data_IF_089289925072
#
_entry.id   IF_089289925072
#
_cell.length_a   1.000
_cell.length_b   1.000
_cell.length_c   1.000
_cell.angle_alpha   90.00
_cell.angle_beta   90.00
_cell.angle_gamma   90.00
#
_symmetry.space_group_name_H-M   'P 1'
#
loop_
_entity.id
_entity.type
_entity.pdbx_description
1 polymer ?
#
# COMPACT_ATOMS: atom_id res chain seq x y z
N UNK A 1 16.30 -26.80 57.15
CA UNK A 1 15.15 -27.01 56.87
C UNK A 1 14.57 -25.70 56.73
N UNK A 2 13.71 -26.47 55.23
CA UNK A 2 12.78 -25.28 54.53
C UNK A 2 11.98 -25.13 55.83
N UNK A 3 11.03 -24.13 55.17
CA UNK A 3 9.19 -24.15 55.37
C UNK A 3 8.96 -22.77 55.05
N UNK A 4 8.14 -22.79 53.98
CA UNK A 4 6.70 -21.46 52.87
C UNK A 4 6.14 -20.50 53.98
N UNK A 5 6.01 -20.14 52.54
CA UNK A 5 4.40 -19.14 52.41
C UNK A 5 4.57 -17.65 52.74
N UNK A 6 4.68 -16.94 51.74
CA UNK A 6 3.64 -16.03 50.72
C UNK A 6 2.94 -15.21 51.76
N UNK A 7 3.18 -13.87 51.33
CA UNK A 7 2.77 -13.35 49.54
C UNK A 7 2.89 -11.45 49.63
N UNK A 8 2.87 -11.31 48.41
CA UNK A 8 1.87 -10.01 47.74
C UNK A 8 2.49 -8.34 48.15
N UNK A 9 2.47 -8.01 46.89
CA UNK A 9 2.32 -6.75 46.34
C UNK A 9 3.32 -5.73 47.13
N UNK A 10 4.38 -4.88 46.03
CA UNK A 10 3.90 -3.69 45.68
C UNK A 10 5.05 -2.82 45.67
N UNK A 11 5.87 -2.86 44.34
CA UNK A 11 6.51 -1.30 44.13
C UNK A 11 8.35 -0.76 44.43
N UNK A 12 8.22 -0.57 43.24
CA UNK A 12 9.34 0.33 42.89
C UNK A 12 10.92 0.87 43.16
N UNK A 13 11.80 0.80 42.61
CA UNK A 13 13.00 1.44 42.37
C UNK A 13 13.26 1.62 40.78
N UNK A 14 13.37 2.12 40.51
CA UNK A 14 13.98 2.04 38.86
C UNK A 14 15.05 3.78 38.79
N UNK A 15 16.44 2.96 38.69
CA UNK A 15 17.14 4.38 38.31
C UNK A 15 17.29 3.98 36.96
N UNK A 16 17.05 4.86 35.70
CA UNK A 16 17.08 5.13 35.03
C UNK A 16 18.73 5.76 34.30
N UNK A 17 19.06 4.97 33.38
CA UNK A 17 20.27 5.15 32.79
C UNK A 17 19.93 4.90 31.17
N UNK A 18 19.97 6.06 29.70
CA UNK A 18 19.86 6.22 28.92
C UNK A 18 20.74 5.36 28.37
N UNK A 19 20.60 4.39 27.57
CA UNK A 19 21.07 4.71 25.33
C UNK A 19 20.54 3.77 25.52
N UNK A 20 19.22 3.74 24.62
CA UNK A 20 18.73 2.79 23.91
C UNK A 20 18.20 3.11 22.28
N UNK A 21 18.91 2.70 21.50
CA UNK A 21 18.78 3.17 19.93
C UNK A 21 16.96 2.28 20.42
N UNK A 22 16.49 3.19 19.59
CA UNK A 22 14.80 3.36 18.81
C UNK A 22 14.99 2.15 17.86
N UNK A 23 15.40 0.79 18.13
CA UNK A 23 14.87 -0.29 17.19
C UNK A 23 13.76 -0.92 17.47
N UNK A 24 12.87 -0.29 16.71
CA UNK A 24 11.15 -0.50 15.98
C UNK A 24 11.20 -2.21 15.79
N UNK A 25 11.05 -2.84 16.36
CA UNK A 25 10.55 -4.19 15.92
C UNK A 25 9.87 -4.72 14.61
N UNK A 26 9.96 -5.74 14.01
CA UNK A 26 9.35 -6.21 12.99
C UNK A 26 8.49 -6.81 13.08
N UNK A 27 7.21 -6.60 12.57
CA UNK A 27 5.48 -7.28 12.18
C UNK A 27 5.90 -8.30 12.10
N UNK A 28 6.47 -9.38 12.14
CA UNK A 28 6.02 -10.42 12.18
C UNK A 28 6.14 -11.30 13.19
N UNK A 29 6.33 -12.57 13.74
CA UNK A 29 6.02 -13.26 14.83
C UNK A 29 7.12 -14.66 14.23
N UNK A 30 7.85 -15.26 15.16
CA UNK A 30 8.28 -16.47 15.79
C UNK A 30 7.70 -17.02 16.13
N UNK A 31 6.72 -18.30 15.96
CA UNK A 31 5.74 -19.40 16.96
C UNK A 31 6.34 -20.04 17.07
N UNK A 32 6.89 -20.65 18.25
CA UNK A 32 7.48 -22.05 19.13
C UNK A 32 6.63 -22.76 17.94
N UNK A 33 7.24 -24.18 17.31
CA UNK A 33 6.58 -25.42 16.69
C UNK A 33 7.44 -26.83 17.31
N UNK A 34 6.45 -28.04 16.86
CA UNK A 34 7.02 -28.93 16.89
C UNK A 34 6.84 -30.04 15.13
N UNK A 35 7.17 -30.56 14.99
CA UNK A 35 7.47 -30.84 13.93
C UNK A 35 6.20 -32.49 13.69
N UNK A 36 6.15 -32.92 14.98
CA UNK A 36 5.34 -33.65 15.61
C UNK A 36 3.83 -33.46 15.10
N UNK A 37 3.79 -32.23 15.10
CA UNK A 37 1.96 -31.93 14.77
C UNK A 37 1.32 -31.48 14.21
N UNK A 38 1.85 -32.21 12.65
CA UNK A 38 1.93 -32.70 11.95
C UNK A 38 1.10 -31.60 10.44
N UNK A 39 0.94 -30.35 11.19
CA UNK A 39 0.22 -29.18 10.86
C UNK A 39 1.39 -27.88 11.34
N UNK A 40 1.09 -27.07 10.18
CA UNK A 40 1.27 -25.57 10.77
C UNK A 40 0.53 -24.48 11.48
N UNK A 41 1.01 -23.22 12.30
CA UNK A 41 0.49 -22.12 12.63
C UNK A 41 -0.47 -21.78 11.56
N UNK A 42 -1.45 -21.13 11.75
CA UNK A 42 -1.83 -20.28 10.83
C UNK A 42 -1.13 -18.95 10.66
N UNK A 43 -1.32 -18.63 8.98
CA UNK A 43 -0.34 -17.78 8.87
C UNK A 43 0.91 -18.25 8.71
N UNK A 44 1.05 -19.15 8.63
CA UNK A 44 2.77 -20.17 8.67
C UNK A 44 3.04 -19.47 7.34
N UNK A 45 4.32 -18.86 6.90
CA UNK A 45 5.17 -18.17 5.52
C UNK A 45 5.49 -19.53 4.60
N UNK A 46 4.68 -19.59 3.80
CA UNK A 46 5.05 -20.86 2.63
C UNK A 46 6.19 -20.50 2.09
N UNK A 47 7.33 -21.12 1.81
CA UNK A 47 8.80 -21.47 1.24
C UNK A 47 8.56 -21.67 -0.10
N UNK A 48 8.28 -23.45 -0.34
CA UNK A 48 7.58 -23.49 -1.40
C UNK A 48 7.05 -25.17 -1.20
N UNK A 49 7.63 -25.73 -2.01
CA UNK A 49 7.22 -27.38 -2.44
C UNK A 49 8.40 -28.31 -2.72
N UNK A 50 8.27 -29.33 -1.88
CA UNK A 50 9.21 -30.79 -2.04
C UNK A 50 8.93 -31.16 -3.66
N UNK A 51 9.62 -32.11 -3.96
CA UNK A 51 9.81 -32.71 -4.87
C UNK A 51 8.44 -34.08 -5.30
N UNK A 52 8.33 -34.25 -3.76
CA UNK A 52 6.66 -35.34 -3.72
C UNK A 52 5.07 -33.84 -3.71
N UNK A 53 5.37 -32.74 -3.86
CA UNK A 53 4.74 -31.83 -3.91
C UNK A 53 4.10 -31.77 -2.47
N UNK A 54 4.80 -32.04 -1.18
CA UNK A 54 4.59 -31.88 -0.30
C UNK A 54 5.02 -30.16 0.26
N UNK A 55 3.99 -28.84 0.72
CA UNK A 55 4.43 -28.04 1.16
C UNK A 55 5.54 -27.95 1.95
N UNK A 56 6.08 -26.90 1.60
CA UNK A 56 7.26 -26.65 2.56
C UNK A 56 7.08 -24.75 3.09
N UNK A 57 7.39 -25.14 4.50
CA UNK A 57 7.41 -23.48 4.85
C UNK A 57 8.73 -23.00 6.03
N UNK A 58 8.70 -21.66 6.17
CA UNK A 58 9.70 -20.91 6.48
C UNK A 58 9.78 -21.40 8.35
N UNK A 59 10.71 -21.33 9.08
CA UNK A 59 11.19 -21.65 10.03
C UNK A 59 12.49 -21.07 10.53
N UNK A 60 13.19 -21.21 11.77
CA UNK A 60 14.43 -20.88 12.47
C UNK A 60 14.94 -21.93 13.42
N UNK A 61 15.73 -22.41 14.08
CA UNK A 61 15.88 -23.19 15.12
C UNK A 61 17.44 -23.14 15.51
N UNK A 62 17.72 -23.00 16.77
CA UNK A 62 19.20 -23.17 17.06
C UNK A 62 20.00 -24.07 17.14
N UNK A 63 20.97 -24.23 16.35
CA UNK A 63 21.73 -25.36 16.00
C UNK A 63 23.03 -24.86 16.21
N UNK A 64 24.00 -25.55 16.78
CA UNK A 64 25.45 -25.26 17.60
C UNK A 64 25.25 -23.58 17.25
N UNK A 65 24.43 -23.34 18.29
CA UNK A 65 24.99 -21.58 18.68
C UNK A 65 24.93 -20.30 17.50
N UNK A 66 23.95 -21.18 16.57
CA UNK A 66 23.73 -20.53 15.20
C UNK A 66 21.86 -20.57 15.22
N UNK A 67 21.02 -19.31 15.18
CA UNK A 67 19.89 -19.33 14.45
C UNK A 67 19.76 -19.99 12.89
N UNK A 68 19.26 -21.01 12.36
CA UNK A 68 19.47 -21.50 10.89
C UNK A 68 18.14 -21.44 10.16
N UNK A 69 17.62 -21.03 9.35
CA UNK A 69 16.34 -21.35 8.62
C UNK A 69 15.85 -22.73 8.83
N UNK A 70 14.89 -23.35 8.54
CA UNK A 70 14.19 -24.41 8.41
C UNK A 70 13.75 -24.53 7.66
N UNK A 71 13.62 -25.69 6.85
CA UNK A 71 13.05 -26.45 5.71
C UNK A 71 11.91 -27.21 6.66
N UNK A 72 10.70 -26.76 6.40
CA UNK A 72 9.37 -27.33 7.54
C UNK A 72 8.53 -28.60 7.17
N UNK A 73 7.93 -29.52 6.69
CA UNK A 73 7.03 -29.94 5.87
C UNK A 73 5.97 -30.65 6.79
N UNK A 74 5.42 -30.33 6.92
CA UNK A 74 3.93 -30.70 8.31
C UNK A 74 3.49 -31.44 8.17
N UNK A 75 3.09 -32.22 6.72
CA UNK A 75 2.97 -33.71 6.20
C UNK A 75 3.13 -34.13 6.51
N UNK A 76 4.92 -34.35 6.45
CA UNK A 76 5.71 -35.59 6.53
C UNK A 76 6.72 -35.38 7.94
N UNK A 77 6.08 -34.33 9.03
CA UNK A 77 6.05 -34.42 10.50
C UNK A 77 7.73 -33.83 10.59
N UNK A 78 8.36 -33.19 9.08
CA UNK A 78 10.14 -33.11 9.74
C UNK A 78 10.35 -32.07 9.62
N UNK A 79 11.16 -31.59 9.76
CA UNK A 79 12.02 -30.16 9.92
C UNK A 79 13.37 -30.74 9.64
N UNK A 80 14.19 -29.53 8.87
CA UNK A 80 15.25 -29.27 8.74
C UNK A 80 16.24 -28.18 8.88
N UNK A 81 17.71 -28.20 9.00
CA UNK A 81 18.63 -27.12 9.19
C UNK A 81 19.91 -27.53 8.43
N UNK A 82 20.40 -26.79 7.50
CA UNK A 82 21.72 -27.00 7.11
C UNK A 82 23.03 -26.30 7.64
N UNK A 83 24.29 -27.05 7.88
CA UNK A 83 25.29 -26.61 8.66
C UNK A 83 26.58 -27.01 7.85
N UNK A 84 26.92 -27.31 7.26
CA UNK A 84 29.07 -27.46 7.41
C UNK A 84 29.01 -29.26 6.05
N UNK A 85 28.02 -28.46 5.33
CA UNK A 85 27.62 -29.65 4.30
C UNK A 85 26.33 -30.91 4.35
N UNK A 86 25.61 -31.14 5.29
CA UNK A 86 24.79 -31.88 5.92
C UNK A 86 23.31 -31.24 6.48
N UNK A 87 22.68 -32.06 6.03
CA UNK A 87 21.11 -31.71 7.05
C UNK A 87 20.95 -32.61 8.54
N UNK A 88 20.49 -31.71 9.16
CA UNK A 88 20.11 -31.99 10.44
C UNK A 88 18.59 -31.86 10.84
N UNK A 89 18.10 -33.26 11.33
CA UNK A 89 16.42 -33.06 11.67
C UNK A 89 16.35 -32.25 13.23
N UNK A 90 15.35 -31.33 13.26
CA UNK A 90 14.91 -30.87 14.23
C UNK A 90 14.08 -30.68 14.86
N UNK A 91 13.63 -31.78 15.91
CA UNK A 91 11.85 -31.53 16.81
C UNK A 91 11.31 -30.69 17.24
N UNK A 92 11.85 -29.35 17.59
CA UNK A 92 11.35 -28.28 18.00
C UNK A 92 11.82 -26.77 17.27
N UNK A 93 11.20 -26.05 16.82
CA UNK A 93 12.04 -24.79 16.11
C UNK A 93 10.91 -24.15 15.99
N UNK A 94 10.88 -22.88 15.51
CA UNK A 94 9.87 -21.61 15.30
C UNK A 94 9.54 -21.73 13.82
N UNK A 95 8.48 -21.54 13.94
CA UNK A 95 7.82 -21.01 12.47
C UNK A 95 7.36 -19.44 12.37
N UNK A 96 7.97 -18.93 10.92
CA UNK A 96 7.17 -17.66 10.45
C UNK A 96 6.32 -17.49 10.27
N UNK A 97 5.79 -16.67 10.93
CA UNK A 97 4.10 -16.28 10.95
C UNK A 97 4.27 -14.54 10.78
N UNK A 98 3.07 -14.43 9.34
CA UNK A 98 2.77 -13.22 9.14
C UNK A 98 2.51 -13.37 7.99
N UNK A 99 1.86 -11.79 7.09
CA UNK A 99 1.22 -11.88 5.99
C UNK A 99 1.93 -10.83 4.94
N UNK A 100 3.07 -10.46 5.23
CA UNK A 100 3.54 -9.40 4.59
C UNK A 100 5.01 -9.60 3.72
N UNK A 101 5.01 -10.93 3.20
CA UNK A 101 6.39 -11.40 2.64
C UNK A 101 6.63 -11.67 2.04
N UNK A 102 7.67 -10.95 0.80
CA UNK A 102 7.51 -11.47 -0.71
C UNK A 102 9.25 -12.13 -0.98
N UNK A 103 9.04 -13.19 -2.07
CA UNK A 103 10.03 -14.10 -2.41
C UNK A 103 10.77 -12.68 -3.20
N UNK A 104 11.92 -12.41 -3.49
CA UNK A 104 12.66 -11.63 -4.53
C UNK A 104 14.24 -12.19 -5.29
N UNK A 105 13.93 -12.20 -6.10
CA UNK A 105 15.04 -13.08 -7.17
C UNK A 105 16.53 -12.37 -6.77
N UNK A 106 17.65 -12.90 -6.68
CA UNK A 106 18.83 -12.49 -5.86
C UNK A 106 19.73 -13.55 -6.59
N UNK A 107 21.22 -12.83 -6.84
CA UNK A 107 22.03 -13.96 -7.27
C UNK A 107 23.28 -13.41 -6.50
N UNK A 108 24.88 -14.05 -6.44
CA UNK A 108 26.42 -14.25 -6.04
C UNK A 108 26.11 -12.96 -4.98
N UNK A 109 25.18 -13.68 -3.54
CA UNK A 109 25.53 -12.64 -2.35
C UNK A 109 24.46 -11.67 -2.25
N UNK A 110 23.78 -10.96 -3.18
CA UNK A 110 22.61 -9.90 -3.57
C UNK A 110 22.20 -10.14 -2.42
N UNK A 111 21.64 -9.03 -1.28
CA UNK A 111 20.74 -9.04 -0.11
C UNK A 111 19.61 -7.95 -0.47
N UNK A 112 18.04 -7.97 -1.14
CA UNK A 112 17.31 -7.04 -0.77
C UNK A 112 17.05 -6.30 0.29
N UNK A 113 16.45 -5.36 -0.03
CA UNK A 113 16.44 -4.29 1.50
C UNK A 113 14.98 -4.92 2.12
N UNK A 114 15.26 -4.88 3.29
CA UNK A 114 13.99 -5.65 4.15
C UNK A 114 14.11 -7.00 4.08
N UNK A 115 15.26 -7.96 3.43
CA UNK A 115 15.39 -8.96 3.97
C UNK A 115 15.08 -9.42 5.14
N UNK A 116 14.11 -10.22 5.36
CA UNK A 116 14.32 -11.29 6.95
C UNK A 116 15.69 -11.97 7.67
N UNK A 117 15.92 -11.06 8.39
CA UNK A 117 16.92 -11.52 9.09
C UNK A 117 16.84 -12.63 10.00
N UNK A 118 17.53 -14.09 9.83
CA UNK A 118 17.11 -15.06 11.16
C UNK A 118 18.44 -14.71 11.79
N UNK A 119 19.74 -14.39 12.05
CA UNK A 119 20.26 -14.83 13.20
C UNK A 119 22.13 -14.07 12.38
N UNK A 120 23.02 -13.99 13.19
CA UNK A 120 24.39 -14.01 12.73
C UNK A 120 24.90 -15.66 12.90
N UNK A 121 26.04 -15.91 12.19
CA UNK A 121 27.00 -17.08 12.58
C UNK A 121 28.08 -16.27 13.59
N UNK A 122 28.65 -17.83 13.95
CA UNK A 122 29.68 -17.86 15.11
C UNK A 122 30.72 -16.91 14.85
N UNK A 123 31.07 -16.28 13.77
CA UNK A 123 31.66 -14.80 13.42
C UNK A 123 31.54 -14.03 13.21
N UNK A 124 29.99 -13.38 14.05
CA UNK A 124 28.97 -12.65 13.45
C UNK A 124 28.46 -11.61 11.87
N UNK A 125 28.84 -12.66 10.79
CA UNK A 125 28.46 -12.64 9.87
C UNK A 125 26.78 -12.64 9.91
N UNK A 126 25.50 -11.53 9.45
CA UNK A 126 24.53 -11.99 9.66
C UNK A 126 24.08 -12.70 8.65
N UNK A 127 23.03 -13.40 8.84
CA UNK A 127 22.31 -14.46 7.84
C UNK A 127 20.87 -14.20 7.71
N UNK A 128 20.38 -14.57 6.18
CA UNK A 128 18.96 -14.16 5.51
C UNK A 128 18.18 -15.23 4.98
N UNK A 129 17.07 -15.31 5.02
CA UNK A 129 16.30 -16.56 4.23
C UNK A 129 16.31 -16.10 3.08
N UNK A 130 16.69 -17.45 2.48
CA UNK A 130 16.50 -17.86 0.80
C UNK A 130 15.88 -18.63 0.66
N UNK A 131 15.43 -18.90 -0.75
CA UNK A 131 14.78 -20.25 -0.96
C UNK A 131 15.32 -20.76 -2.77
N UNK A 132 15.90 -21.99 -3.05
CA UNK A 132 16.69 -22.16 -4.45
C UNK A 132 15.88 -23.36 -4.79
N UNK A 133 15.76 -23.34 -6.43
CA UNK A 133 14.64 -24.43 -6.69
C UNK A 133 15.80 -25.94 -7.41
N UNK A 134 15.96 -26.85 -6.71
CA UNK A 134 16.53 -27.74 -6.89
C UNK A 134 16.04 -29.38 -7.17
N UNK A 135 16.30 -29.95 -8.26
CA UNK A 135 15.38 -31.48 -8.67
C UNK A 135 13.73 -31.36 -8.87
N UNK A 136 13.12 -29.94 -8.63
CA UNK A 136 11.97 -29.47 -8.83
C UNK A 136 11.16 -29.59 -7.21
N UNK A 137 12.02 -29.21 -6.23
CA UNK A 137 11.67 -28.57 -4.86
C UNK A 137 12.44 -27.42 -4.67
N UNK A 138 10.99 -26.48 -4.39
CA UNK A 138 11.76 -25.25 -4.06
C UNK A 138 11.89 -24.91 -2.64
N UNK A 139 12.88 -25.06 -2.05
CA UNK A 139 13.40 -25.16 -0.66
C UNK A 139 14.20 -23.93 0.31
N UNK A 140 13.94 -23.25 1.52
CA UNK A 140 14.25 -22.24 2.11
C UNK A 140 15.58 -22.85 2.54
N UNK A 141 16.72 -21.53 3.15
CA UNK A 141 17.95 -22.06 3.48
C UNK A 141 18.45 -20.66 3.67
N UNK A 142 20.00 -20.79 3.88
CA UNK A 142 20.61 -19.51 4.28
C UNK A 142 21.20 -18.88 3.85
N UNK A 143 21.44 -17.32 3.12
CA UNK A 143 22.41 -16.51 2.35
C UNK A 143 23.40 -16.20 3.29
N UNK A 144 24.09 -16.35 2.80
CA UNK A 144 25.43 -15.42 3.74
C UNK A 144 26.27 -14.62 2.12
N UNK A 145 26.14 -13.35 2.32
CA UNK A 145 26.82 -12.16 1.52
C UNK A 145 28.15 -12.40 1.26
N UNK A 146 29.04 -12.85 2.48
CA UNK A 146 30.69 -13.04 1.93
C UNK A 146 30.68 -14.09 1.15
N UNK A 147 29.62 -15.27 1.36
CA UNK A 147 29.80 -16.50 0.19
C UNK A 147 29.25 -16.74 -0.98
N UNK A 148 28.39 -15.50 -1.57
CA UNK A 148 27.98 -15.19 -2.89
C UNK A 148 26.83 -16.03 -2.86
N UNK A 149 26.38 -17.37 -2.14
CA UNK A 149 25.38 -18.03 -2.54
C UNK A 149 24.27 -18.63 -1.02
N UNK A 150 23.28 -19.57 -1.63
CA UNK A 150 22.09 -19.87 -0.91
C UNK A 150 22.31 -21.14 -0.66
N UNK A 151 22.55 -21.63 0.87
CA UNK A 151 22.53 -23.11 0.91
C UNK A 151 21.74 -23.20 1.63
N UNK A 152 20.58 -24.65 1.02
CA UNK A 152 19.58 -25.20 1.36
C UNK A 152 19.76 -26.39 1.74
N UNK A 153 19.04 -27.24 2.76
CA UNK A 153 18.64 -28.68 3.34
C UNK A 153 17.95 -29.86 1.88
N UNK A 154 19.05 -30.04 1.25
CA UNK A 154 18.34 -31.16 0.07
C UNK A 154 19.11 -32.46 0.15
N UNK A 155 18.11 -33.32 0.31
CA UNK A 155 18.77 -34.82 -0.10
C UNK A 155 19.86 -35.28 1.30
N UNK A 156 19.22 -34.51 2.37
CA UNK A 156 20.57 -35.18 3.63
C UNK A 156 21.85 -34.58 3.17
N UNK A 157 21.91 -33.61 2.26
CA UNK A 157 23.22 -32.60 1.80
C UNK A 157 23.05 -31.51 2.26
N UNK A 158 23.60 -30.43 2.49
CA UNK A 158 23.77 -28.78 2.18
C UNK A 158 24.23 -28.66 0.75
N UNK A 159 23.22 -28.26 -0.17
CA UNK A 159 23.77 -27.63 -1.55
C UNK A 159 23.50 -25.60 -1.51
N UNK A 160 24.88 -26.07 -2.47
CA UNK A 160 24.90 -24.09 -2.64
C UNK A 160 24.61 -24.06 -4.03
N UNK A 161 23.77 -22.84 -4.25
CA UNK A 161 23.35 -22.01 -5.18
C UNK A 161 23.73 -20.75 -5.72
N UNK A 162 24.52 -20.27 -6.31
CA UNK A 162 24.47 -18.79 -6.71
C UNK A 162 23.02 -17.97 -7.16
N UNK A 163 22.20 -18.68 -7.81
CA UNK A 163 20.56 -18.08 -8.21
C UNK A 163 19.87 -18.76 -7.00
N UNK A 164 19.32 -17.70 -6.50
CA UNK A 164 18.03 -17.90 -5.17
C UNK A 164 17.15 -16.72 -5.40
N UNK A 165 16.35 -16.57 -4.26
CA UNK A 165 15.42 -16.01 -4.19
C UNK A 165 15.50 -15.59 -2.89
N UNK A 166 15.31 -14.38 -2.06
CA UNK A 166 15.52 -13.89 -0.53
C UNK A 166 13.88 -13.13 -0.03
N UNK A 167 13.98 -13.90 0.99
CA UNK A 167 12.73 -13.28 1.80
C UNK A 167 12.69 -11.96 2.16
N UNK A 168 11.86 -11.41 1.83
CA UNK A 168 11.78 -10.02 2.45
C UNK A 168 10.46 -9.79 2.92
N UNK A 169 11.24 -8.99 3.98
CA UNK A 169 9.71 -8.02 5.13
C UNK A 169 9.19 -7.36 4.19
N UNK A 170 7.93 -7.59 3.35
CA UNK A 170 7.34 -6.05 2.78
C UNK A 170 6.87 -4.91 3.73
N UNK A 171 6.77 -5.19 4.54
CA UNK A 171 6.43 -4.15 5.80
C UNK A 171 7.26 -2.84 5.75
N UNK A 172 8.49 -2.75 4.65
CA UNK A 172 9.18 -2.20 4.80
C UNK A 172 9.31 -1.95 3.02
N UNK A 173 9.24 -2.39 2.40
CA UNK A 173 9.65 -2.81 1.30
C UNK A 173 9.39 -3.70 -0.05
N UNK A 174 8.05 -3.72 0.01
CA UNK A 174 6.94 -3.95 -0.92
C UNK A 174 5.76 -2.65 -0.61
N UNK A 175 5.45 -2.10 -1.37
CA UNK A 175 4.54 -1.02 -2.19
C UNK A 175 3.79 -2.25 -3.28
N UNK A 176 2.88 -3.26 -2.68
CA UNK A 176 1.66 -3.62 -3.01
C UNK A 176 0.25 -3.13 -2.84
N UNK A 177 0.19 -2.35 -3.22
CA UNK A 177 -1.20 -1.93 -4.00
C UNK A 177 -2.12 -2.11 -3.03
N UNK A 178 -2.38 -2.76 -1.95
CA UNK A 178 -3.61 -2.73 -1.43
C UNK A 178 -3.52 -3.13 -0.22
N UNK A 179 -4.09 -1.76 1.42
CA UNK A 179 -3.61 -2.03 2.89
C UNK A 179 -4.36 -3.23 3.51
N UNK A 180 -3.78 -4.29 2.80
CA UNK A 180 -4.85 -5.76 3.56
C UNK A 180 -4.05 -6.96 2.27
N UNK A 181 -4.37 -7.88 2.89
CA UNK A 181 -4.15 -9.32 2.45
C UNK A 181 -5.04 -9.97 1.26
N UNK A 182 -3.94 -10.65 0.34
CA UNK A 182 -5.18 -11.12 -0.84
C UNK A 182 -4.65 -12.79 -0.17
N UNK A 183 -5.87 -13.71 0.38
CA UNK A 183 -5.59 -14.71 0.89
C UNK A 183 -6.66 -15.92 -0.06
N UNK A 184 -6.10 -16.84 -0.75
CA UNK A 184 -7.11 -17.96 -1.90
C UNK A 184 -8.30 -18.71 -1.04
N UNK A 185 -9.03 -18.76 -1.62
CA UNK A 185 -9.86 -19.40 -1.07
C UNK A 185 -10.97 -19.68 -2.47
N UNK A 186 -12.07 -20.51 -1.83
CA UNK A 186 -13.10 -21.38 -3.42
C UNK A 186 -14.11 -20.67 -2.58
N UNK A 187 -15.48 -20.87 -3.19
CA UNK A 187 -16.64 -20.43 -2.90
C UNK A 187 -17.27 -21.26 -2.33
N UNK A 188 -17.14 -22.54 -2.44
CA UNK A 188 -17.36 -23.96 -1.75
C UNK A 188 -17.19 -24.02 0.16
N UNK A 189 -16.02 -22.63 0.52
CA UNK A 189 -15.32 -23.26 1.41
C UNK A 189 -15.85 -21.98 1.89
N UNK A 190 -15.34 -22.01 4.14
CA UNK A 190 -15.73 -20.75 4.85
C UNK A 190 -14.96 -19.34 3.81
N UNK A 191 -15.62 -18.44 4.00
CA UNK A 191 -14.46 -16.82 3.91
C UNK A 191 -13.67 -16.44 4.61
N UNK A 192 -12.56 -16.35 3.79
CA UNK A 192 -11.56 -16.40 5.20
C UNK A 192 -11.93 -15.19 6.09
N UNK A 193 -11.46 -15.61 7.43
CA UNK A 193 -11.65 -14.74 7.91
C UNK A 193 -10.72 -13.24 7.98
N UNK A 194 -11.24 -11.63 8.31
CA UNK A 194 -11.18 -10.66 8.26
C UNK A 194 -11.06 -10.31 6.52
N UNK A 195 -12.00 -11.13 5.77
CA UNK A 195 -12.53 -10.38 4.55
C UNK A 195 -13.27 -9.39 4.84
N UNK A 196 -12.74 -8.59 3.79
CA UNK A 196 -13.59 -7.04 3.57
C UNK A 196 -14.84 -6.76 2.71
N UNK A 197 -16.24 -7.31 3.73
CA UNK A 197 -17.29 -6.90 3.68
C UNK A 197 -17.28 -5.54 2.83
N UNK A 198 -17.72 -5.69 1.07
CA UNK A 198 -18.12 -5.00 0.11
C UNK A 198 -18.95 -4.17 0.22
N UNK A 199 -20.29 -4.61 0.21
CA UNK A 199 -21.48 -4.17 0.38
C UNK A 199 -22.50 -5.49 0.48
N UNK A 200 -23.34 -5.28 0.02
CA UNK A 200 -24.84 -6.72 0.54
C UNK A 200 -25.20 -6.69 -0.99
N UNK A 201 -26.09 -8.21 -1.31
CA UNK A 201 -26.62 -7.99 -2.16
C UNK A 201 -28.59 -7.57 -1.79
N UNK A 202 -29.30 -7.36 -2.69
CA UNK A 202 -30.97 -7.37 -2.69
C UNK A 202 -31.55 -7.71 -1.77
N UNK A 203 -31.03 -8.99 -1.21
CA UNK A 203 -31.81 -9.98 -0.17
C UNK A 203 -30.84 -9.61 1.36
N UNK A 204 -30.05 -8.76 1.13
CA UNK A 204 -29.54 -7.98 2.61
C UNK A 204 -28.26 -9.12 2.68
N UNK A 205 -27.92 -9.87 2.01
CA UNK A 205 -26.88 -10.89 1.85
C UNK A 205 -25.69 -10.37 2.21
N UNK A 206 -24.34 -10.33 3.07
CA UNK A 206 -23.35 -9.95 2.46
C UNK A 206 -22.61 -10.15 1.51
N UNK A 207 -21.81 -9.22 0.67
CA UNK A 207 -21.25 -9.69 -0.62
C UNK A 207 -19.63 -8.74 0.16
N UNK A 208 -18.78 -10.06 -0.32
CA UNK A 208 -17.42 -9.66 0.44
C UNK A 208 -16.58 -9.52 -0.77
N UNK A 209 -15.33 -8.65 -1.35
CA UNK A 209 -14.13 -8.22 -1.93
C UNK A 209 -13.50 -9.14 -2.25
N UNK A 210 -13.32 -9.79 -3.17
CA UNK A 210 -12.76 -10.45 -4.28
C UNK A 210 -11.52 -10.04 -5.29
N UNK A 211 -11.00 -10.95 -5.71
CA UNK A 211 -9.84 -10.56 -7.26
C UNK A 211 -10.16 -12.41 -7.98
N UNK A 212 -10.48 -12.03 -8.95
CA UNK A 212 -10.00 -13.45 -10.17
C UNK A 212 -8.98 -13.26 -11.10
N UNK A 213 -8.08 -14.18 -11.32
CA UNK A 213 -7.21 -14.37 -12.78
C UNK A 213 -8.31 -15.00 -13.99
N UNK A 214 -8.55 -14.55 -14.90
CA UNK A 214 -9.31 -14.09 -16.06
C UNK A 214 -8.25 -13.56 -17.31
N UNK A 215 -8.23 -14.66 -18.23
CA UNK A 215 -7.58 -14.39 -19.63
C UNK A 215 -6.17 -13.83 -19.15
N UNK A 216 -5.72 -13.85 -18.38
CA UNK A 216 -4.56 -12.82 -18.11
C UNK A 216 -4.56 -12.18 -17.37
N UNK A 217 -5.71 -11.42 -16.65
CA UNK A 217 -6.26 -10.08 -16.40
C UNK A 217 -6.65 -10.82 -14.84
N UNK A 218 -6.31 -9.34 -14.09
CA UNK A 218 -6.81 -9.59 -12.74
C UNK A 218 -7.95 -8.65 -12.42
N UNK A 219 -9.24 -9.41 -12.47
CA UNK A 219 -10.29 -8.47 -12.07
C UNK A 219 -11.27 -8.94 -10.52
N UNK A 220 -11.59 -7.23 -10.80
CA UNK A 220 -12.68 -7.16 -9.39
C UNK A 220 -13.72 -8.63 -9.14
N UNK A 221 -13.73 -8.93 -8.23
CA UNK A 221 -15.03 -10.24 -8.23
C UNK A 221 -15.65 -9.77 -7.02
N UNK A 222 -17.11 -9.88 -7.09
CA UNK A 222 -17.81 -10.11 -5.78
C UNK A 222 -17.99 -11.70 -5.25
N UNK A 223 -17.70 -11.70 -3.76
CA UNK A 223 -17.78 -13.01 -3.64
C UNK A 223 -18.97 -13.28 -2.73
N UNK A 224 -20.06 -14.29 -3.03
CA UNK A 224 -21.62 -14.52 -2.09
C UNK A 224 -21.45 -15.33 -1.27
N UNK A 225 -20.87 -15.90 -0.05
CA UNK A 225 -21.02 -17.26 0.48
C UNK A 225 -22.48 -17.36 0.66
N UNK A 226 -23.45 -16.99 0.65
CA UNK A 226 -25.08 -17.45 0.64
C UNK A 226 -24.94 -18.13 -0.66
N UNK A 227 -24.58 -17.55 -1.82
CA UNK A 227 -24.51 -18.13 -3.39
C UNK A 227 -23.92 -19.35 -3.35
N UNK A 228 -22.33 -19.74 -2.39
CA UNK A 228 -21.39 -20.14 -2.57
C UNK A 228 -20.76 -20.05 -3.86
N UNK A 229 -21.08 -18.95 -4.64
CA UNK A 229 -20.54 -18.43 -5.41
C UNK A 229 -19.56 -17.01 -6.07
N UNK A 230 -18.54 -16.86 -6.34
CA UNK A 230 -17.75 -15.67 -6.70
C UNK A 230 -18.11 -14.72 -8.29
N UNK A 231 -18.64 -13.97 -8.53
CA UNK A 231 -19.03 -13.36 -9.63
C UNK A 231 -18.18 -12.30 -10.07
N UNK A 232 -17.22 -12.05 -11.42
CA UNK A 232 -16.91 -11.27 -12.10
C UNK A 232 -17.30 -10.15 -12.86
N UNK A 233 -17.65 -9.43 -13.36
CA UNK A 233 -17.58 -8.37 -14.93
C UNK A 233 -16.44 -8.45 -15.65
N UNK A 234 -16.21 -9.13 -16.87
CA UNK A 234 -15.57 -9.12 -17.87
C UNK A 234 -16.53 -8.63 -19.64
N UNK A 235 -15.82 -7.89 -20.05
CA UNK A 235 -16.43 -8.19 -21.30
C UNK A 235 -17.69 -7.98 -21.74
N UNK A 236 -18.56 -7.12 -20.93
CA UNK A 236 -19.92 -6.87 -20.87
C UNK A 236 -20.86 -7.68 -20.60
N UNK A 237 -20.46 -8.77 -19.71
CA UNK A 237 -20.96 -9.86 -19.12
C UNK A 237 -20.67 -10.46 -17.80
N UNK A 238 -21.55 -10.75 -17.06
CA UNK A 238 -20.55 -11.16 -15.34
C UNK A 238 -20.80 -12.90 -15.70
N UNK A 239 -19.06 -13.27 -15.17
CA UNK A 239 -19.46 -14.72 -15.30
C UNK A 239 -19.01 -15.16 -13.28
N UNK A 240 -19.27 -16.84 -13.67
CA UNK A 240 -18.96 -17.05 -12.18
C UNK A 240 -17.95 -18.09 -11.68
N UNK A 241 -17.43 -18.14 -10.89
CA UNK A 241 -15.83 -17.92 -10.37
C UNK A 241 -16.12 -19.30 -8.98
N UNK A 242 -15.56 -20.14 -9.11
CA UNK A 242 -15.00 -20.96 -7.99
C UNK A 242 -13.98 -20.65 -6.81
N UNK A 243 -13.26 -20.20 -7.81
CA UNK A 243 -12.24 -19.82 -6.80
C UNK A 243 -11.59 -18.28 -7.15
N UNK A 244 -11.08 -17.65 -5.88
CA UNK A 244 -10.99 -15.85 -5.99
C UNK A 244 -9.78 -16.00 -4.63
N UNK A 245 -9.12 -14.84 -5.10
CA UNK A 245 -8.38 -14.22 -3.66
C UNK A 245 -9.41 -13.32 -2.90
N UNK A 246 -9.51 -13.68 -1.55
CA UNK A 246 -10.53 -12.45 -0.63
C UNK A 246 -9.52 -11.67 -0.31
N UNK A 247 -9.88 -10.27 -0.29
CA UNK A 247 -9.21 -9.13 0.67
C UNK A 247 -9.54 -9.32 2.02
N UNK A 248 -8.40 -9.40 2.77
CA UNK A 248 -8.35 -9.87 4.04
C UNK A 248 -7.71 -8.60 4.96
N UNK A 249 -7.57 -8.69 6.02
CA UNK A 249 -7.39 -7.90 7.30
C UNK A 249 -7.14 -6.32 6.90
N UNK A 250 -8.07 -5.69 5.59
CA UNK A 250 -7.25 -4.74 4.73
C UNK A 250 -7.43 -3.46 5.92
N UNK A 251 -6.77 -2.24 5.70
CA UNK A 251 -6.95 -1.16 6.61
C UNK A 251 -7.41 0.22 5.21
N UNK A 252 -8.96 0.04 4.54
CA UNK A 252 -8.99 0.52 3.53
C UNK A 252 -10.35 1.20 3.77
N UNK A 253 -10.23 2.57 3.48
CA UNK A 253 -11.97 3.40 3.28
C UNK A 253 -12.75 3.14 1.50
N UNK A 254 -13.85 3.37 1.70
CA UNK A 254 -14.66 3.43 0.62
C UNK A 254 -14.77 4.81 0.37
N UNK A 255 -14.63 5.79 -0.56
CA UNK A 255 -14.91 7.17 -0.77
C UNK A 255 -15.46 7.74 -2.07
N UNK A 256 -16.55 8.10 -1.64
CA UNK A 256 -17.16 9.24 -3.20
C UNK A 256 -16.26 9.17 -4.41
N UNK A 257 -16.19 8.44 -5.78
CA UNK A 257 -15.35 8.80 -6.56
C UNK A 257 -16.06 10.38 -7.12
N UNK A 258 -15.23 11.48 -7.20
CA UNK A 258 -15.73 12.26 -7.61
C UNK A 258 -15.01 12.99 -9.33
N UNK A 259 -14.93 11.93 -10.09
CA UNK A 259 -13.91 12.02 -11.17
C UNK A 259 -12.37 12.14 -11.33
N UNK A 260 -12.09 12.54 -10.54
CA UNK A 260 -10.13 11.80 -9.90
C UNK A 260 -9.96 11.18 -8.98
N UNK A 261 -8.87 10.43 -9.08
CA UNK A 261 -8.21 8.96 -8.48
C UNK A 261 -7.38 9.38 -7.39
N UNK A 262 -8.05 9.46 -6.28
CA UNK A 262 -7.38 9.22 -5.03
C UNK A 262 -6.06 9.14 -4.98
N UNK A 263 -5.19 9.96 -4.45
CA UNK A 263 -3.63 9.53 -3.52
C UNK A 263 -3.27 7.46 -4.16
N UNK A 264 -4.05 6.98 -3.02
CA UNK A 264 -4.12 5.63 -2.68
C UNK A 264 -5.11 4.79 -2.81
N UNK A 265 -5.92 5.45 -4.21
CA UNK A 265 -6.72 4.38 -5.07
C UNK A 265 -5.73 2.95 -5.25
N UNK A 266 -6.76 1.95 -4.92
CA UNK A 266 -6.02 0.64 -4.96
C UNK A 266 -6.27 -0.01 -6.30
N UNK A 267 -5.43 -0.24 -6.98
CA UNK A 267 -5.31 -0.56 -8.43
C UNK A 267 -5.75 -2.43 -8.22
N UNK A 268 -6.50 -2.59 -8.77
CA UNK A 268 -7.08 -4.25 -9.12
C UNK A 268 -6.21 -5.14 -9.60
N UNK A 269 -5.65 -4.50 -10.95
CA UNK A 269 -5.35 -4.80 -11.78
C UNK A 269 -5.49 -4.36 -13.84
N UNK A 270 -5.05 -4.49 -14.74
CA UNK A 270 -5.11 -4.29 -15.81
C UNK A 270 -5.87 -4.66 -17.08
N UNK A 271 -6.45 -4.63 -18.10
CA UNK A 271 -7.23 -5.02 -18.75
C UNK A 271 -5.94 -5.37 -20.22
N UNK A 272 -6.49 -5.99 -20.84
CA UNK A 272 -5.96 -6.71 -22.31
C UNK A 272 -5.19 -5.50 -23.03
N UNK A 273 -5.79 -4.12 -22.49
CA UNK A 273 -4.94 -3.18 -23.41
C UNK A 273 -4.11 -2.41 -22.83
N UNK A 274 -3.95 -2.82 -21.66
CA UNK A 274 -3.06 -1.87 -20.26
C UNK A 274 -3.57 -1.08 -19.47
N UNK A 275 -4.85 -0.66 -19.78
CA UNK A 275 -5.87 0.45 -18.76
C UNK A 275 -6.02 -0.14 -17.36
N UNK A 276 -5.37 0.72 -16.67
CA UNK A 276 -5.55 0.24 -15.03
C UNK A 276 -7.03 0.26 -14.54
N UNK A 277 -7.07 -0.68 -14.05
CA UNK A 277 -8.57 -1.01 -12.80
C UNK A 277 -8.37 -0.89 -11.80
N UNK A 278 -9.35 0.21 -11.07
CA UNK A 278 -9.59 0.62 -9.88
C UNK A 278 -10.15 -0.25 -9.06
N UNK A 279 -10.58 -0.75 -7.57
CA UNK A 279 -11.69 -1.15 -7.24
C UNK A 279 -13.02 -0.09 -6.66
N UNK A 280 -14.23 -0.04 -7.46
CA UNK A 280 -15.54 0.50 -7.53
C UNK A 280 -16.38 -0.35 -6.34
N UNK A 281 -17.05 0.43 -5.77
CA UNK A 281 -18.88 -0.09 -5.84
C UNK A 281 -19.64 0.50 -5.93
N UNK A 282 -21.45 0.32 -6.34
CA UNK A 282 -22.41 1.08 -6.19
C UNK A 282 -23.69 0.53 -6.16
N UNK A 283 -24.58 1.48 -5.76
CA UNK A 283 -25.88 1.28 -5.90
C UNK A 283 -26.59 0.43 -6.68
N UNK A 284 -27.11 -0.65 -6.84
CA UNK A 284 -28.07 -0.95 -8.40
C UNK A 284 -28.63 -1.88 -7.84
N UNK A 285 -30.23 -1.80 -8.09
CA UNK A 285 -30.99 -2.76 -8.26
C UNK A 285 -31.50 -3.48 -6.77
N UNK A 286 -31.14 -2.55 -5.63
CA UNK A 286 -31.44 -2.76 -4.01
C UNK A 286 -30.15 -3.53 -3.45
N UNK A 287 -29.19 -3.96 -4.44
CA UNK A 287 -27.88 -4.53 -4.07
C UNK A 287 -26.28 -3.09 -3.79
N UNK A 288 -25.48 -3.50 -2.94
CA UNK A 288 -24.03 -2.42 -3.26
C UNK A 288 -23.22 -3.30 -3.10
N UNK A 289 -23.31 -3.20 -4.82
CA UNK A 289 -22.04 -4.34 -5.56
C UNK A 289 -20.49 -3.93 -6.05
N UNK A 290 -19.91 -4.63 -5.64
CA UNK A 290 -18.35 -3.92 -5.88
C UNK A 290 -18.25 -4.44 -7.19
N UNK A 291 -17.29 -3.10 -8.23
CA UNK A 291 -17.08 -3.19 -9.69
C UNK A 291 -15.75 -3.14 -9.79
N UNK A 292 -15.29 -3.19 -11.28
CA UNK A 292 -13.96 -2.09 -11.69
C UNK A 292 -14.27 -0.79 -12.41
N UNK A 293 -13.01 -0.29 -11.84
CA UNK A 293 -13.23 1.38 -13.05
C UNK A 293 -12.35 1.17 -13.49
N UNK A 294 -12.73 1.64 -14.72
CA UNK A 294 -11.83 2.12 -15.78
C UNK A 294 -10.79 3.44 -15.81
N UNK A 295 -9.94 3.49 -15.46
CA UNK A 295 -9.25 4.79 -15.77
C UNK A 295 -9.57 6.02 -16.46
N UNK A 296 -9.31 5.52 -17.82
CA UNK A 296 -9.53 6.53 -18.78
C UNK A 296 -11.22 7.34 -18.87
N UNK A 297 -12.46 5.81 -18.79
CA UNK A 297 -13.50 6.30 -19.12
C UNK A 297 -14.23 6.96 -17.62
N UNK A 298 -13.37 6.89 -16.43
CA UNK A 298 -13.75 7.25 -15.33
C UNK A 298 -15.32 6.37 -14.57
N UNK A 299 -15.76 5.30 -15.64
CA UNK A 299 -17.35 4.57 -14.88
C UNK A 299 -16.64 3.80 -14.10
N UNK A 300 -17.56 3.37 -13.35
CA UNK A 300 -17.40 1.83 -12.72
C UNK A 300 -18.35 0.87 -13.29
N UNK A 301 -17.89 -0.11 -13.51
CA UNK A 301 -18.27 -1.74 -14.43
C UNK A 301 -18.49 -2.49 -13.07
N UNK A 302 -19.60 -2.77 -13.04
CA UNK A 302 -20.27 -4.02 -11.87
C UNK A 302 -20.78 -4.66 -12.31
N UNK A 303 -20.57 -5.83 -12.49
CA UNK A 303 -21.39 -7.63 -12.49
C UNK A 303 -22.98 -7.72 -11.88
N UNK A 304 -23.73 -7.74 -12.58
CA UNK A 304 -25.08 -8.25 -12.02
C UNK A 304 -26.01 -8.70 -13.00
N UNK A 305 -26.82 -10.44 -12.72
CA UNK A 305 -27.70 -11.25 -12.76
C UNK A 305 -27.30 -11.47 -14.90
N UNK A 306 -25.95 -12.08 -15.12
CA UNK A 306 -25.48 -12.20 -16.38
C UNK A 306 -24.68 -11.07 -16.64
N UNK A 307 -25.40 -9.50 -16.87
CA UNK A 307 -25.22 -8.58 -17.13
C UNK A 307 -23.59 -7.90 -16.55
N UNK A 308 -22.74 -7.05 -17.07
CA UNK A 308 -22.14 -5.78 -16.90
C UNK A 308 -22.57 -4.64 -16.73
N UNK A 309 -22.98 -3.68 -15.68
CA UNK A 309 -23.34 -2.95 -15.92
C UNK A 309 -22.42 -1.64 -15.36
N UNK A 310 -23.18 -0.36 -16.23
CA UNK A 310 -22.18 0.90 -16.26
C UNK A 310 -22.75 1.62 -14.94
N UNK A 311 -21.75 2.14 -14.08
CA UNK A 311 -22.57 3.12 -13.04
C UNK A 311 -21.75 4.64 -13.45
N UNK A 312 -22.16 5.73 -13.14
CA UNK A 312 -22.00 7.48 -12.90
C UNK A 312 -21.32 7.37 -11.87
N UNK A 313 -22.12 7.25 -10.58
CA UNK A 313 -21.98 7.40 -8.61
C UNK A 313 -21.64 5.89 -8.92
N UNK A 314 -20.42 6.19 -7.72
CA UNK A 314 -20.01 4.88 -7.00
C UNK A 314 -19.02 5.44 -6.05
N UNK A 315 -18.50 4.96 -5.02
CA UNK A 315 -17.41 5.09 -4.79
C UNK A 315 -16.06 4.39 -4.98
N UNK A 316 -15.13 4.20 -5.02
CA UNK A 316 -13.81 3.96 -4.76
C UNK A 316 -12.88 3.61 -3.87
N UNK A 317 -12.41 2.31 -3.42
CA UNK A 317 -11.28 1.66 -2.50
C UNK A 317 -10.59 2.23 -2.67
N UNK A 318 -9.74 3.26 -1.27
CA UNK A 318 -8.61 3.76 -1.04
C UNK A 318 -7.82 3.10 0.23
N UNK A 319 -6.55 3.17 0.26
CA UNK A 319 -5.56 2.41 0.88
C UNK A 319 -5.56 3.52 2.32
N UNK A 320 -5.45 2.83 3.17
CA UNK A 320 -5.46 3.80 4.53
C UNK A 320 -3.88 3.58 5.31
N UNK A 321 -3.22 2.69 4.48
CA UNK A 321 -1.82 2.46 5.25
C UNK A 321 -0.40 3.05 4.23
N UNK A 322 -0.90 3.61 3.18
CA UNK A 322 0.60 4.42 2.65
C UNK A 322 0.47 5.78 3.05
N UNK A 323 1.25 6.68 4.03
CA UNK A 323 1.20 7.42 4.50
C UNK A 323 1.82 8.58 3.33
N UNK A 324 0.95 8.53 2.31
CA UNK A 324 0.86 10.17 1.84
C UNK A 324 -0.29 10.68 2.04
N UNK A 325 0.36 11.16 3.53
CA UNK A 325 -0.87 12.04 4.31
C UNK A 325 -1.31 11.47 5.40
N UNK A 326 -1.30 11.36 6.24
CA UNK A 326 -2.55 11.60 7.66
C UNK A 326 -3.22 13.22 7.92
N UNK A 327 -3.50 13.30 6.47
CA UNK A 327 -4.47 14.65 5.94
C UNK A 327 -5.59 14.48 5.42
N UNK A 328 -6.07 13.33 5.14
CA UNK A 328 -7.53 13.22 4.90
C UNK A 328 -8.55 13.45 5.83
N UNK A 329 -8.07 14.32 7.05
CA UNK A 329 -9.34 15.19 6.95
C UNK A 329 -9.62 15.72 5.38
N UNK A 330 -10.91 15.76 5.37
CA UNK A 330 -11.14 15.84 3.81
C UNK A 330 -11.21 17.40 3.62
N UNK A 331 -10.24 17.69 3.09
CA UNK A 331 -9.42 19.28 2.67
C UNK A 331 -10.90 19.77 2.32
N UNK A 332 -11.18 20.73 2.97
CA UNK A 332 -12.54 21.50 2.23
C UNK A 332 -12.39 22.64 1.50
N UNK A 333 -12.39 21.76 0.21
CA UNK A 333 -12.73 22.49 -0.98
C UNK A 333 -14.12 22.96 -1.21
N UNK A 334 -14.01 24.25 -1.15
CA UNK A 334 -15.31 24.40 -1.01
C UNK A 334 -15.64 25.33 -2.73
N UNK A 335 -16.77 24.80 -3.82
CA UNK A 335 -17.07 24.83 -4.95
C UNK A 335 -16.82 26.79 -5.06
N UNK A 336 -16.67 27.53 -5.44
CA UNK A 336 -17.44 29.35 -5.85
C UNK A 336 -17.22 29.48 -7.09
N UNK A 337 -17.69 30.29 -7.37
CA UNK A 337 -17.27 31.47 -8.76
C UNK A 337 -16.33 32.69 -9.08
N UNK A 338 -16.23 33.18 -9.56
CA UNK A 338 -15.94 34.55 -10.04
C UNK A 338 -17.20 35.98 -9.44
N UNK A 339 -17.98 35.31 -9.91
CA UNK A 339 -19.34 36.05 -9.53
C UNK A 339 -19.55 35.92 -8.26
N UNK A 340 -19.46 35.31 -7.27
CA UNK A 340 -20.00 34.88 -6.15
C UNK A 340 -18.83 35.28 -5.09
N UNK A 341 -19.39 35.32 -3.65
CA UNK A 341 -18.53 36.24 -2.65
C UNK A 341 -17.51 34.96 -2.79
N UNK A 342 -15.95 35.12 -2.26
CA UNK A 342 -15.38 34.23 -1.37
C UNK A 342 -15.95 33.42 -0.20
N UNK A 343 -15.89 31.85 -0.28
CA UNK A 343 -16.10 30.82 0.51
C UNK A 343 -15.12 31.30 1.88
N UNK A 344 -16.07 31.24 2.89
CA UNK A 344 -15.63 31.44 4.24
C UNK A 344 -14.95 30.53 4.39
N UNK A 345 -13.61 30.90 5.64
CA UNK A 345 -12.25 29.88 6.05
C UNK A 345 -11.16 29.84 4.97
N UNK A 346 -11.43 30.72 3.33
CA UNK A 346 -10.39 30.66 2.56
C UNK A 346 -8.88 30.59 3.09
N UNK A 347 -8.33 29.88 3.20
CA UNK A 347 -6.64 30.01 3.02
C UNK A 347 -6.05 31.46 2.37
N UNK A 348 -5.29 32.26 3.05
CA UNK A 348 -4.57 33.25 2.65
C UNK A 348 -3.51 32.17 2.26
N UNK A 349 -3.33 32.62 0.79
CA UNK A 349 -2.10 32.36 -0.06
C UNK A 349 -1.12 33.67 -0.15
N UNK A 350 -1.17 34.93 0.20
CA UNK A 350 -0.37 35.91 0.26
C UNK A 350 -1.21 37.21 -0.17
N UNK A 351 -0.44 38.40 -1.09
CA UNK A 351 -0.88 39.69 -1.11
C UNK A 351 -0.83 39.70 -2.53
N UNK A 352 -1.11 40.27 -3.63
CA UNK A 352 -1.40 41.60 -4.68
C UNK A 352 -0.41 42.52 -4.41
N UNK A 353 0.35 43.18 -5.57
CA UNK A 353 1.06 44.22 -5.58
C UNK A 353 0.45 45.56 -4.71
N UNK A 354 -0.89 45.66 -4.81
CA UNK A 354 -1.69 46.67 -4.43
C UNK A 354 -2.59 46.60 -2.72
N UNK A 355 -1.85 45.04 -2.25
CA UNK A 355 -2.02 44.84 -1.32
C UNK A 355 -3.20 43.64 -1.10
N UNK A 356 -3.89 43.90 -1.93
CA UNK A 356 -5.11 42.76 -2.54
C UNK A 356 -4.78 41.77 -1.70
N UNK A 357 -5.55 40.85 -0.85
CA UNK A 357 -5.59 39.58 -0.48
C UNK A 357 -5.31 38.39 -1.47
N UNK A 358 -4.69 37.78 -1.62
CA UNK A 358 -4.99 36.14 -2.83
C UNK A 358 -5.23 35.38 -1.85
N UNK A 359 -6.25 34.44 -2.25
CA UNK A 359 -6.62 32.80 -1.53
C UNK A 359 -5.79 31.68 -2.52
N UNK A 360 -5.90 30.66 -1.85
CA UNK A 360 -5.48 29.62 -2.36
C UNK A 360 -6.86 28.51 -2.67
N UNK A 361 -6.63 28.83 -4.04
CA UNK A 361 -7.90 27.69 -5.22
C UNK A 361 -7.11 26.84 -5.91
N UNK A 362 -7.76 26.00 -6.35
CA UNK A 362 -8.06 25.26 -7.52
C UNK A 362 -8.97 24.99 -8.26
N UNK A 363 -8.14 25.08 -9.66
CA UNK A 363 -9.26 24.45 -11.07
C UNK A 363 -9.04 23.29 -11.68
N UNK A 364 -9.96 23.02 -12.30
CA UNK A 364 -9.71 21.87 -13.28
C UNK A 364 -9.47 22.39 -14.56
N UNK A 365 -8.33 21.95 -15.12
CA UNK A 365 -8.11 23.11 -16.62
C UNK A 365 -7.49 21.85 -17.45
N UNK A 366 -7.80 21.64 -18.50
CA UNK A 366 -7.64 19.90 -19.76
C UNK A 366 -7.71 19.03 -19.26
N UNK A 367 -8.33 19.11 -17.92
CA UNK A 367 -8.22 17.60 -17.52
C UNK A 367 -7.05 17.82 -16.19
N UNK A 368 -6.77 18.58 -16.22
CA UNK A 368 -5.26 18.94 -14.71
C UNK A 368 -5.89 19.46 -13.69
N UNK A 369 -5.78 19.08 -12.15
CA UNK A 369 -6.28 20.34 -11.11
C UNK A 369 -5.06 20.79 -11.06
N UNK A 370 -5.04 22.43 -11.07
CA UNK A 370 -4.04 23.09 -10.44
C UNK A 370 -4.42 24.31 -9.67
N UNK A 371 -3.32 24.28 -9.24
CA UNK A 371 -3.12 25.66 -8.22
C UNK A 371 -3.61 27.10 -9.02
N UNK A 372 -4.56 27.55 -8.71
CA UNK A 372 -5.28 29.17 -8.93
C UNK A 372 -4.85 30.25 -7.71
N UNK A 373 -4.52 31.01 -8.22
CA UNK A 373 -5.06 32.56 -7.20
C UNK A 373 -6.24 33.10 -6.75
N UNK A 374 -6.32 33.37 -6.11
CA UNK A 374 -8.27 33.89 -6.30
C UNK A 374 -8.17 35.31 -5.44
N UNK A 375 -8.69 36.44 -6.57
CA UNK A 375 -8.46 37.96 -5.86
C UNK A 375 -9.79 38.34 -6.06
N UNK A 376 -10.46 38.31 -4.51
CA UNK A 376 -12.02 38.55 -4.61
C UNK A 376 -12.12 39.90 -4.89
N UNK A 377 -11.74 40.80 -5.07
CA UNK A 377 -11.51 42.56 -5.03
C UNK A 377 -11.54 42.45 -5.99
N UNK A 378 -10.92 41.87 -7.32
CA UNK A 378 -10.88 42.19 -8.38
C UNK A 378 -11.90 41.00 -8.84
N UNK A 379 -12.73 39.95 -8.35
CA UNK A 379 -13.57 39.05 -9.26
C UNK A 379 -12.87 38.19 -10.20
N UNK A 380 -11.58 37.82 -9.69
CA UNK A 380 -10.45 36.81 -10.42
C UNK A 380 -10.29 35.30 -10.03
N UNK A 381 -10.11 34.63 -10.69
CA UNK A 381 -9.59 33.40 -10.50
C UNK A 381 -8.67 33.09 -11.91
N UNK A 382 -7.08 33.11 -11.51
CA UNK A 382 -6.35 32.47 -12.06
C UNK A 382 -5.17 31.53 -12.34
N UNK A 383 -4.85 30.34 -12.80
CA UNK A 383 -3.75 29.71 -12.60
C UNK A 383 -2.78 29.35 -13.85
N UNK A 384 -1.54 28.91 -13.64
CA UNK A 384 -1.02 28.59 -14.84
C UNK A 384 -0.98 27.88 -15.52
N UNK A 385 -0.40 27.39 -16.84
CA UNK A 385 -0.47 25.95 -17.65
C UNK A 385 0.03 26.67 -19.10
N UNK A 386 0.96 25.75 -19.37
CA UNK A 386 1.79 25.75 -21.11
C UNK A 386 2.26 27.28 -20.93
N UNK A 387 3.34 27.57 -20.16
CA UNK A 387 3.56 28.90 -19.97
C UNK A 387 3.03 30.22 -20.21
N UNK A 388 1.68 30.00 -19.89
CA UNK A 388 0.49 30.76 -19.85
C UNK A 388 -0.24 31.29 -18.47
N UNK A 389 -0.82 32.47 -18.02
CA UNK A 389 -1.71 32.52 -16.74
C UNK A 389 -3.07 32.04 -17.73
N UNK A 390 -3.82 32.16 -17.34
CA UNK A 390 -5.44 31.34 -17.47
C UNK A 390 -6.36 31.78 -16.34
N UNK A 391 -7.70 32.55 -17.25
CA UNK A 391 -8.34 32.82 -16.53
C UNK A 391 -9.93 32.16 -15.96
N UNK A 392 -10.25 31.93 -15.43
CA UNK A 392 -11.07 30.79 -15.05
C UNK A 392 -12.42 31.58 -14.12
N UNK A 393 -13.91 31.47 -14.92
CA UNK A 393 -14.55 31.36 -14.04
C UNK A 393 -15.36 30.78 -12.67
N UNK A 394 -14.77 29.48 -12.64
CA UNK A 394 -15.16 28.54 -11.36
C UNK A 394 -14.07 28.45 -11.07
N UNK A 395 -14.26 27.85 -9.80
CA UNK A 395 -12.96 27.54 -8.81
C UNK A 395 -13.16 26.58 -7.86
N UNK A 396 -12.92 26.24 -6.82
CA UNK A 396 -12.43 25.89 -5.28
C UNK A 396 -11.82 26.35 -4.91
N UNK A 397 -12.20 27.18 -3.45
CA UNK A 397 -11.13 27.78 -2.64
C UNK A 397 -11.36 26.33 -1.36
N UNK A 398 -9.98 26.56 -1.18
CA UNK A 398 -9.33 25.75 -0.11
C UNK A 398 -9.89 26.51 1.47
N UNK A 399 -11.05 25.76 2.26
CA UNK A 399 -11.14 26.31 3.45
C UNK A 399 -10.64 25.57 4.67
N UNK A 400 -11.11 26.56 5.73
CA UNK A 400 -10.98 25.85 6.86
C UNK A 400 -10.07 24.62 7.25
N UNK A 401 -8.98 25.02 6.79
CA UNK A 401 -7.38 23.60 7.03
C UNK A 401 -6.60 24.52 8.00
N UNK A 402 -6.38 23.46 8.78
CA UNK A 402 -5.03 24.22 9.55
C UNK A 402 -3.90 23.88 8.92
N UNK A 403 -3.88 24.93 8.14
CA UNK A 403 -2.42 24.98 6.88
C UNK A 403 -0.97 25.75 7.47
N UNK A 404 -0.09 25.55 7.06
CA UNK A 404 1.37 26.65 7.49
C UNK A 404 2.08 26.65 6.12
N UNK A 405 2.64 27.81 6.08
CA UNK A 405 4.10 27.59 5.15
C UNK A 405 5.19 27.56 5.47
N UNK A 406 5.73 26.41 4.73
CA UNK A 406 7.34 25.73 5.20
C UNK A 406 8.12 26.81 3.52
N UNK A 407 9.20 27.08 3.93
CA UNK A 407 10.07 27.09 3.20
C UNK A 407 10.63 25.21 2.30
N UNK A 408 10.41 25.92 1.30
CA UNK A 408 10.91 24.25 0.36
C UNK A 408 12.77 23.95 0.22
N UNK A 409 12.76 22.94 0.89
CA UNK A 409 13.96 22.17 0.81
C UNK A 409 14.79 21.67 -0.09
N UNK A 410 13.90 21.54 -0.84
CA UNK A 410 14.45 20.96 -2.09
C UNK A 410 13.71 19.32 -2.01
N UNK A 411 12.77 19.42 -1.62
CA UNK A 411 12.38 17.67 -1.34
C UNK A 411 10.22 18.34 -0.71
N UNK A 412 9.56 17.52 -1.15
CA UNK A 412 8.09 17.82 -0.60
C UNK A 412 8.03 17.27 0.48
N UNK A 413 7.81 18.16 1.83
CA UNK A 413 7.60 17.60 3.17
C UNK A 413 6.37 16.53 2.93
N UNK A 414 6.30 15.87 4.14
CA UNK A 414 5.20 14.56 4.10
C UNK A 414 3.50 15.03 4.35
N UNK A 415 3.59 16.10 5.01
CA UNK A 415 2.07 16.92 5.63
C UNK A 415 2.20 17.76 3.73
N UNK A 416 2.91 18.13 3.09
CA UNK A 416 2.52 18.99 2.23
C UNK A 416 0.89 18.69 1.65
N UNK A 417 0.12 19.75 1.26
CA UNK A 417 -1.18 19.75 1.00
C UNK A 417 -1.42 19.75 -0.55
N UNK A 418 -1.92 18.88 -1.07
CA UNK A 418 -2.19 18.26 -2.24
C UNK A 418 -3.47 19.52 -3.11
N UNK A 419 -2.83 19.78 -4.13
CA UNK A 419 -3.93 20.79 -5.06
C UNK A 419 -5.12 19.40 -5.24
N UNK A 420 -4.14 18.56 -6.42
CA UNK A 420 -4.90 17.49 -6.46
C UNK A 420 -4.17 17.06 -8.34
N UNK A 421 -4.04 16.35 -9.10
CA UNK A 421 -3.82 15.60 -9.97
C UNK A 421 -3.50 16.30 -11.25
N UNK A 422 -2.14 15.74 -12.47
CA UNK A 422 -2.53 16.47 -13.93
C UNK A 422 -3.08 15.25 -14.06
N UNK A 423 -3.42 15.07 -15.72
CA UNK A 423 -4.18 14.60 -16.55
C UNK A 423 -3.30 12.91 -16.84
N UNK A 424 -2.06 13.01 -16.08
CA UNK A 424 -1.05 11.58 -16.50
C UNK A 424 -0.54 11.36 -15.04
N UNK A 425 -1.76 11.93 -13.92
CA UNK A 425 -1.99 11.36 -12.34
C UNK A 425 -0.50 11.51 -11.37
N UNK A 426 -0.01 12.78 -12.35
CA UNK A 426 1.58 13.58 -11.29
C UNK A 426 0.27 14.29 -10.03
N UNK A 427 1.03 14.50 -9.15
CA UNK A 427 0.54 14.91 -8.01
C UNK A 427 0.83 16.22 -8.26
N UNK A 428 0.19 16.90 -7.85
CA UNK A 428 0.47 18.51 -7.74
C UNK A 428 0.17 19.21 -6.52
N UNK A 429 1.29 20.04 -5.84
CA UNK A 429 1.91 21.00 -4.74
C UNK A 429 1.74 21.95 -4.72
N UNK A 430 0.78 22.58 -3.76
CA UNK A 430 0.37 24.42 -3.70
C UNK A 430 1.92 24.57 -2.73
N UNK A 431 2.35 25.91 -3.90
CA UNK A 431 3.63 26.68 -2.91
C UNK A 431 3.11 28.09 -3.50
N UNK A 432 4.12 29.37 -2.90
CA UNK A 432 3.98 30.40 -2.93
C UNK A 432 5.16 31.05 -2.71
N UNK A 433 5.26 32.34 -3.77
CA UNK A 433 6.28 32.68 -3.96
C UNK A 433 6.19 34.29 -4.39
N UNK A 434 7.65 35.31 -3.82
CA UNK A 434 7.69 36.45 -4.15
C UNK A 434 7.94 36.77 -5.74
N UNK A 435 6.92 37.72 -5.76
CA UNK A 435 7.59 38.30 -7.61
C UNK A 435 6.87 39.85 -7.58
N UNK A 436 7.76 40.72 -8.25
CA UNK A 436 7.38 41.74 -8.40
C UNK A 436 6.36 42.39 -7.51
N UNK A 437 6.66 42.59 -6.03
CA UNK A 437 5.72 42.68 -5.03
C UNK A 437 4.88 42.28 -4.86
N UNK A 438 4.17 40.83 -5.39
CA UNK A 438 3.31 40.12 -4.72
C UNK A 438 3.90 39.02 -4.51
N UNK A 439 2.98 38.17 -3.07
CA UNK A 439 3.30 37.08 -2.74
C UNK A 439 1.84 35.82 -3.39
N UNK A 440 2.21 35.07 -4.26
CA UNK A 440 1.24 34.65 -5.00
C UNK A 440 1.21 32.93 -4.98
N UNK A 441 0.61 32.39 -5.16
CA UNK A 441 0.19 30.84 -5.16
C UNK A 441 0.43 30.19 -6.33
N UNK A 442 1.14 29.33 -6.07
CA UNK A 442 0.64 28.79 -7.57
C UNK A 442 1.77 26.86 -7.50
N UNK A 443 2.15 26.06 -8.67
CA UNK A 443 2.42 24.77 -8.57
C UNK A 443 3.93 24.33 -8.36
N UNK A 444 3.93 23.81 -7.75
CA UNK A 444 5.48 22.87 -7.42
C UNK A 444 5.71 22.09 -8.32
N UNK A 445 6.78 22.16 -9.09
CA UNK A 445 7.59 21.11 -10.13
C UNK A 445 8.52 20.64 -9.59
N UNK A 446 8.35 19.65 -8.38
CA UNK A 446 9.57 18.62 -7.89
C UNK A 446 10.39 18.30 -8.43
N UNK A 447 10.39 17.81 -9.74
CA UNK A 447 11.96 17.27 -10.08
C UNK A 447 12.66 18.24 -10.74
N UNK A 448 11.89 19.63 -11.18
CA UNK A 448 12.74 21.01 -11.40
C UNK A 448 13.33 22.19 -10.55
N UNK A 449 12.42 21.71 -8.98
CA UNK A 449 12.75 22.26 -7.88
C UNK A 449 12.59 23.46 -8.17
N UNK A 450 11.15 23.88 -8.76
CA UNK A 450 10.91 25.14 -9.12
C UNK A 450 9.60 25.35 -8.79
N UNK A 451 8.99 26.48 -7.84
CA UNK A 451 7.26 27.08 -8.01
C UNK A 451 7.26 27.96 -9.91
N UNK A 452 5.99 27.27 -10.09
CA UNK A 452 5.61 28.16 -11.32
C UNK A 452 3.73 28.78 -10.86
N UNK A 453 4.52 30.29 -11.16
CA UNK A 453 3.22 30.79 -10.91
C UNK A 453 2.39 31.69 -11.72
N UNK A 454 1.19 31.86 -11.88
CA UNK A 454 0.17 32.89 -12.69
C UNK A 454 0.89 34.44 -12.30
N UNK A 455 1.66 34.96 -13.25
CA UNK A 455 1.81 36.86 -13.22
C UNK A 455 1.65 37.38 -14.59
N UNK A 456 0.57 38.63 -14.69
CA UNK A 456 0.84 39.31 -15.31
C UNK A 456 1.01 38.94 -17.00
N UNK A 457 -0.34 37.86 -17.24
CA UNK A 457 -0.60 36.93 -18.27
C UNK A 457 0.14 35.71 -18.88
N UNK A 458 2.08 35.82 -17.54
CA UNK A 458 2.43 35.07 -17.88
C UNK A 458 2.67 33.61 -16.38
N UNK A 459 3.14 32.55 -16.68
CA UNK A 459 3.84 31.66 -16.19
C UNK A 459 4.85 32.59 -15.57
N UNK A 460 5.38 31.78 -14.60
CA UNK A 460 6.48 32.64 -13.96
C UNK A 460 7.20 31.34 -13.28
N UNK A 461 8.36 30.94 -13.89
CA UNK A 461 9.41 30.30 -12.53
C UNK A 461 10.08 30.78 -11.18
N UNK A 462 9.52 30.44 -10.24
CA UNK A 462 10.44 30.59 -9.34
C UNK A 462 11.45 29.90 -8.19
N UNK A 463 12.56 30.02 -7.87
CA UNK A 463 13.13 29.04 -7.29
C UNK A 463 13.39 29.20 -6.19
N UNK A 464 13.14 30.13 -4.86
CA UNK A 464 13.10 30.52 -3.90
C UNK A 464 11.29 30.49 -3.51
N UNK A 465 11.17 29.52 -2.51
CA UNK A 465 9.57 29.56 -2.44
C UNK A 465 9.24 28.92 -0.98
N UNK A 466 7.79 28.50 -0.50
CA UNK A 466 7.24 28.14 0.34
C UNK A 466 5.98 26.87 0.08
N UNK A 467 6.32 26.47 0.74
CA UNK A 467 5.14 25.01 0.59
C UNK A 467 3.68 24.84 1.40
N UNK A 468 2.94 24.64 1.07
CA UNK A 468 1.67 24.35 2.08
C UNK A 468 1.66 23.35 2.46
N UNK A 469 1.32 23.35 3.86
CA UNK A 469 2.03 21.75 4.52
C UNK A 469 0.82 22.10 5.41
N UNK A 470 0.12 20.85 5.90
CA UNK A 470 -1.05 20.74 7.22
C UNK A 470 0.30 20.52 8.49
N UNK A 471 -0.76 20.86 9.33
CA UNK A 471 -0.37 21.70 10.41
C UNK A 471 -0.36 20.24 11.17
#
# INVERSE_FOLDING_TARGET
MSWYEVTRYGLRERFASKVEDDVNMPVYNWVPWSADAGVHPANAVRAGTDTDGSEIYVGRAEHYGEMLPVKFLPKRRVAYVSQGGIEFFKAHFEVLTGLSFTWVPAVNGEIPKGAVFVGKTTHGEPMYIGRGHLDGSVTPGKVLKSQGCLYVPFGGFEQATSKYEVLVDGGKSQKQSVGGNWVRASSKGPVPPGALQAGYDSDGSPIYLGRVFRYGQVLPAKVMPRKQMCHTGDQGLEFEMTEYDALCCANVSWVPFRGVFPLNAIECGRDQYGEKLYFGRGQFSGSLTPGKILENSKVCKIPYNFKEYTLREFDILVDNSNPTTRCAQSLDWQPSTNASPLPKGAILGGYDKDGAPIYVGRVTYEGNQLPAKIIPRRRMCRTSYKGKEIEMSSYEALCNTRASWVPFSGRIPAKAIVCGRTMWGETVYIGRGYHKGAMIPGRVMENQRVLMVPFEWNEISLTEFEILVEN
#
